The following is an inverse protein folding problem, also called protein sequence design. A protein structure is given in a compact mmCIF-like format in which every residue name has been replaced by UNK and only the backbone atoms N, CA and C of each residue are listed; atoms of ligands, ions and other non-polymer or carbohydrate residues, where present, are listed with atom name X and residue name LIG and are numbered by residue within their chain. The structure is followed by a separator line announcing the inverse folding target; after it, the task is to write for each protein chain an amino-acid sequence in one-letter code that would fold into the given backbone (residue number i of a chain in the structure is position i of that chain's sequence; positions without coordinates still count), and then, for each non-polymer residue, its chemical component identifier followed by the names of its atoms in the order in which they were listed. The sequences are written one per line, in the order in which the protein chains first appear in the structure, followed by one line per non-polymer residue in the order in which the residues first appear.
data_IF_596891230198
#
_entry.id   IF_596891230198
#
_cell.length_a   1.000
_cell.length_b   1.000
_cell.length_c   1.000
_cell.angle_alpha   90.00
_cell.angle_beta   90.00
_cell.angle_gamma   90.00
#
_symmetry.space_group_name_H-M   'P 1'
#
loop_
_entity.id
_entity.type
_entity.pdbx_description
1 polymer ?
#
# COMPACT_ATOMS: atom_id res chain seq x y z
N UNK A 1 1.82 -27.76 -9.17
CA UNK A 1 0.29 -27.13 -9.82
C UNK A 1 0.33 -26.06 -9.24
N UNK A 2 1.11 -25.05 -8.74
CA UNK A 2 0.75 -23.49 -7.78
C UNK A 2 0.57 -23.00 -9.13
N UNK A 3 0.24 -23.06 -10.17
CA UNK A 3 0.04 -21.43 -11.12
C UNK A 3 -1.47 -21.28 -11.74
N UNK A 4 -2.48 -22.11 -11.45
CA UNK A 4 -3.66 -22.22 -12.17
C UNK A 4 -4.71 -21.42 -11.45
N UNK A 5 -4.30 -21.95 -9.87
CA UNK A 5 -5.53 -21.23 -8.88
C UNK A 5 -5.16 -20.02 -9.19
N UNK A 6 -3.78 -19.69 -9.05
CA UNK A 6 -3.77 -18.21 -8.29
C UNK A 6 -4.35 -16.84 -9.43
N UNK A 7 -4.71 -17.39 -10.87
CA UNK A 7 -4.42 -16.92 -12.03
C UNK A 7 -6.77 -16.16 -11.63
N UNK A 8 -6.98 -16.65 -10.77
CA UNK A 8 -8.96 -16.41 -10.98
C UNK A 8 -8.70 -15.56 -9.41
N UNK A 9 -7.82 -15.98 -8.18
CA UNK A 9 -7.87 -14.96 -7.51
C UNK A 9 -7.04 -13.43 -7.63
N UNK A 10 -6.41 -13.61 -8.19
CA UNK A 10 -5.24 -12.15 -8.80
C UNK A 10 -6.21 -11.38 -10.00
N UNK A 11 -7.05 -12.05 -10.72
CA UNK A 11 -8.33 -11.23 -11.44
C UNK A 11 -9.35 -10.27 -10.57
N UNK A 12 -9.61 -11.00 -8.85
CA UNK A 12 -10.66 -10.37 -8.54
C UNK A 12 -9.83 -9.52 -7.02
N UNK A 13 -8.55 -9.86 -7.23
CA UNK A 13 -8.06 -9.25 -6.12
C UNK A 13 -7.29 -7.62 -6.59
N UNK A 14 -6.90 -7.61 -7.93
CA UNK A 14 -6.18 -6.50 -7.94
C UNK A 14 -7.16 -5.14 -9.48
N UNK A 15 -7.37 -4.42 -9.11
CA UNK A 15 -8.26 -3.38 -9.59
C UNK A 15 -7.05 -1.90 -10.08
N UNK A 16 -6.16 -2.17 -11.17
CA UNK A 16 -5.59 -1.23 -12.00
C UNK A 16 -6.46 -0.09 -12.90
N UNK A 17 -6.02 1.01 -12.20
CA UNK A 17 -6.70 2.08 -12.92
C UNK A 17 -6.72 1.92 -14.47
N UNK A 18 -8.21 1.90 -15.48
CA UNK A 18 -8.30 1.85 -16.75
C UNK A 18 -8.94 2.64 -17.08
N UNK A 19 -8.56 4.23 -17.90
CA UNK A 19 -7.18 4.03 -18.41
C UNK A 19 -6.17 4.52 -17.38
N UNK A 20 -4.96 3.88 -17.50
CA UNK A 20 -3.91 4.89 -16.81
C UNK A 20 -4.50 6.37 -16.62
N UNK A 21 -3.82 6.51 -15.31
CA UNK A 21 -3.57 7.87 -14.95
C UNK A 21 -2.21 8.91 -15.21
N UNK A 22 -1.67 7.77 -15.98
CA UNK A 22 -0.06 8.83 -16.70
C UNK A 22 0.20 7.80 -17.82
N UNK A 23 0.60 8.67 -18.53
CA UNK A 23 1.59 7.62 -19.91
C UNK A 23 3.18 8.32 -19.68
N UNK A 24 3.95 7.74 -20.52
CA UNK A 24 5.41 7.27 -20.40
C UNK A 24 5.92 8.33 -21.69
N UNK A 25 6.59 9.01 -21.33
CA UNK A 25 7.35 10.11 -22.69
C UNK A 25 8.84 9.58 -22.37
N UNK A 26 9.87 9.99 -23.61
CA UNK A 26 11.23 10.28 -23.86
C UNK A 26 11.04 11.43 -23.85
N UNK A 27 12.73 11.93 -23.68
CA UNK A 27 12.89 13.36 -23.72
C UNK A 27 14.35 13.27 -24.96
N UNK A 28 14.11 13.03 -26.00
CA UNK A 28 14.83 12.77 -27.29
C UNK A 28 15.25 13.84 -26.97
N UNK A 29 15.36 15.42 -26.81
CA UNK A 29 16.19 16.58 -26.77
C UNK A 29 17.75 16.44 -25.86
N UNK A 30 17.89 15.56 -25.24
CA UNK A 30 18.80 15.53 -24.31
C UNK A 30 20.06 13.91 -24.38
N UNK A 31 21.23 14.12 -24.53
CA UNK A 31 22.01 13.03 -24.97
C UNK A 31 21.87 11.88 -24.17
N UNK A 32 21.00 11.65 -22.84
CA UNK A 32 20.98 10.48 -22.44
C UNK A 32 19.48 10.75 -22.27
N UNK A 33 18.44 9.83 -22.51
CA UNK A 33 17.09 9.10 -22.48
C UNK A 33 17.21 9.17 -21.07
N UNK A 34 16.00 10.46 -20.74
CA UNK A 34 15.40 10.95 -19.78
C UNK A 34 14.31 10.67 -19.47
N UNK A 35 13.85 9.46 -19.09
CA UNK A 35 11.98 9.16 -18.74
C UNK A 35 11.39 10.46 -18.17
N UNK A 36 9.93 10.32 -18.51
CA UNK A 36 9.07 11.38 -17.30
C UNK A 36 7.58 10.71 -17.70
N UNK A 37 6.52 10.89 -16.38
CA UNK A 37 5.34 10.44 -16.41
C UNK A 37 4.38 11.76 -16.34
N UNK A 38 3.64 11.51 -17.72
CA UNK A 38 2.78 12.43 -17.77
C UNK A 38 1.69 12.63 -17.16
N UNK A 39 0.93 14.36 -16.92
CA UNK A 39 -0.56 14.48 -15.65
C UNK A 39 0.16 15.06 -14.82
N UNK A 40 1.56 14.82 -14.47
CA UNK A 40 1.99 15.57 -12.94
C UNK A 40 3.43 16.34 -13.58
N UNK A 41 2.92 17.30 -12.56
CA UNK A 41 4.21 18.27 -12.87
C UNK A 41 5.41 17.87 -12.84
N UNK A 42 6.13 18.56 -13.80
CA UNK A 42 7.67 18.44 -14.08
C UNK A 42 8.78 18.67 -13.27
N UNK A 43 9.71 17.62 -12.51
CA UNK A 43 10.41 17.80 -11.53
C UNK A 43 12.07 17.32 -11.76
N UNK A 44 13.26 18.16 -11.56
CA UNK A 44 14.35 17.97 -12.02
C UNK A 44 14.74 16.41 -10.50
N UNK A 45 14.73 16.77 -9.22
CA UNK A 45 14.37 16.03 -8.50
C UNK A 45 13.46 14.74 -8.33
N UNK A 46 13.16 14.16 -9.39
CA UNK A 46 12.43 13.09 -9.80
C UNK A 46 13.13 12.44 -11.07
N UNK A 47 13.55 10.96 -11.07
CA UNK A 47 14.01 10.00 -11.61
C UNK A 47 12.53 9.02 -12.65
N UNK A 48 12.65 9.30 -13.25
CA UNK A 48 11.89 7.98 -13.77
C UNK A 48 12.24 6.85 -14.53
N UNK A 49 11.94 5.90 -14.07
CA UNK A 49 12.98 3.86 -14.36
C UNK A 49 11.81 3.11 -14.87
N UNK A 50 12.37 2.05 -15.83
CA UNK A 50 11.73 1.28 -16.26
C UNK A 50 12.71 0.01 -15.91
N UNK A 51 12.28 -0.86 -15.24
CA UNK A 51 13.04 -2.11 -14.21
C UNK A 51 12.29 -3.34 -14.91
N UNK A 52 13.67 -3.90 -15.00
CA UNK A 52 13.03 -5.39 -15.91
C UNK A 52 12.93 -6.21 -14.73
N UNK A 53 12.21 -6.97 -14.51
CA UNK A 53 11.83 -8.03 -13.03
C UNK A 53 11.97 -9.51 -13.91
N UNK A 54 12.52 -10.23 -12.56
CA UNK A 54 12.78 -11.86 -12.53
C UNK A 54 11.98 -12.60 -13.34
N UNK A 55 10.82 -11.94 -13.72
CA UNK A 55 9.61 -12.61 -14.26
C UNK A 55 9.74 -12.81 -15.88
N UNK A 56 9.90 -11.41 -16.35
CA UNK A 56 10.12 -11.16 -17.17
C UNK A 56 9.07 -9.89 -17.68
N UNK A 57 8.77 -9.40 -16.80
CA UNK A 57 7.73 -7.60 -17.01
C UNK A 57 9.22 -6.77 -16.69
N UNK A 58 8.58 -5.61 -17.49
CA UNK A 58 9.42 -4.78 -17.23
C UNK A 58 8.03 -3.37 -16.30
N UNK A 59 8.31 -3.30 -15.31
CA UNK A 59 7.39 -2.28 -14.34
C UNK A 59 8.41 -0.54 -14.39
N UNK A 60 6.87 0.36 -14.60
CA UNK A 60 7.87 1.44 -14.08
C UNK A 60 7.89 1.92 -12.73
N UNK A 61 8.88 2.80 -12.38
CA UNK A 61 9.17 3.38 -11.13
C UNK A 61 9.35 4.56 -11.18
N UNK A 62 9.26 5.74 -9.75
CA UNK A 62 9.77 6.65 -9.92
C UNK A 62 10.65 6.66 -8.44
N UNK A 63 11.48 8.10 -9.02
CA UNK A 63 12.65 7.83 -7.35
C UNK A 63 12.35 9.34 -7.32
N UNK A 64 12.20 9.90 -5.27
CA UNK A 64 12.12 10.95 -5.55
C UNK A 64 13.13 11.76 -4.84
N UNK A 65 14.36 12.14 -5.31
CA UNK A 65 15.21 12.52 -4.29
C UNK A 65 14.66 13.96 -3.20
N UNK A 66 15.79 13.62 -2.46
CA UNK A 66 15.21 14.89 -1.37
C UNK A 66 16.93 15.15 -0.66
N UNK A 67 17.27 16.53 -1.03
CA UNK A 67 18.81 16.79 -0.79
C UNK A 67 19.34 16.75 0.81
N UNK A 68 18.64 16.66 1.77
CA UNK A 68 18.84 16.21 2.63
C UNK A 68 18.16 15.19 3.56
N UNK A 69 18.05 14.14 2.43
CA UNK A 69 17.64 12.34 2.80
C UNK A 69 18.63 11.92 3.71
N UNK A 70 17.89 11.66 4.82
CA UNK A 70 18.37 10.49 5.79
C UNK A 70 18.55 9.28 5.68
N UNK A 71 17.87 8.90 4.69
CA UNK A 71 17.21 7.12 3.80
C UNK A 71 16.33 7.17 2.92
N UNK A 72 16.07 6.25 2.72
CA UNK A 72 14.97 5.94 2.09
C UNK A 72 13.75 5.16 2.06
N UNK A 73 12.97 5.49 1.50
CA UNK A 73 10.82 4.68 1.40
C UNK A 73 10.87 4.72 0.59
N UNK A 74 11.02 2.69 0.57
CA UNK A 74 10.06 2.13 -0.28
C UNK A 74 9.11 1.82 -0.66
N UNK A 75 7.99 2.73 -0.96
CA UNK A 75 6.75 2.66 -1.22
C UNK A 75 5.89 1.80 -2.15
N UNK A 76 5.20 0.56 -1.84
CA UNK A 76 4.24 -0.30 -2.18
C UNK A 76 2.75 0.07 -2.07
N UNK A 77 2.18 0.79 -3.30
CA UNK A 77 0.76 1.43 -3.51
C UNK A 77 -0.58 0.22 -3.17
N UNK A 78 -1.33 0.86 -3.11
CA UNK A 78 -2.43 0.41 -2.73
C UNK A 78 -3.34 -0.10 -4.31
N UNK A 79 -4.17 -0.70 -4.35
CA UNK A 79 -4.94 -1.46 -5.15
C UNK A 79 -5.50 -1.00 -6.29
N UNK A 80 -6.51 0.22 -6.09
CA UNK A 80 -7.20 1.13 -7.10
C UNK A 80 -6.17 2.36 -7.28
N UNK A 81 -4.90 1.92 -7.40
CA UNK A 81 -3.85 3.80 -7.84
C UNK A 81 -2.85 3.00 -8.56
N UNK A 82 -2.49 4.14 -9.01
CA UNK A 82 -0.85 3.85 -10.30
C UNK A 82 0.08 4.79 -9.54
N UNK A 83 1.21 5.26 -10.39
CA UNK A 83 2.23 6.29 -10.21
C UNK A 83 1.67 7.91 -10.39
N UNK A 84 0.78 7.79 -11.30
CA UNK A 84 0.38 9.37 -11.24
C UNK A 84 -0.64 9.64 -10.61
N UNK A 85 -1.37 8.87 -9.98
CA UNK A 85 -2.01 8.98 -8.43
C UNK A 85 -1.38 9.40 -7.27
N UNK A 86 -0.26 8.81 -7.36
CA UNK A 86 0.34 8.78 -6.65
C UNK A 86 1.24 9.59 -6.07
N UNK A 87 1.93 10.48 -7.56
CA UNK A 87 2.80 11.22 -7.25
C UNK A 87 2.87 12.32 -6.34
N UNK A 88 1.85 12.86 -6.08
CA UNK A 88 1.59 14.32 -5.37
C UNK A 88 2.84 13.71 -3.85
N UNK A 89 1.50 12.71 -3.24
CA UNK A 89 1.90 12.02 -1.75
C UNK A 89 3.63 11.61 -1.90
N UNK A 90 4.36 11.44 -2.62
CA UNK A 90 5.26 10.92 -3.06
C UNK A 90 6.51 12.25 -2.73
N UNK A 91 5.83 13.27 -3.31
CA UNK A 91 6.76 14.24 -2.92
C UNK A 91 6.20 15.04 -1.91
N UNK A 92 5.24 15.26 -1.07
CA UNK A 92 4.67 15.37 -0.06
C UNK A 92 5.95 14.76 0.69
N UNK A 93 5.39 13.61 1.05
CA UNK A 93 5.81 12.51 2.01
C UNK A 93 8.21 12.16 1.83
N UNK A 94 8.37 12.63 0.66
CA UNK A 94 9.60 12.84 0.63
C UNK A 94 9.98 14.28 1.10
N UNK A 95 9.56 15.16 0.82
CA UNK A 95 9.67 16.52 1.66
C UNK A 95 9.68 16.64 3.25
N UNK A 96 8.34 16.20 3.51
CA UNK A 96 8.05 15.87 5.27
C UNK A 96 8.71 15.73 5.82
N UNK A 97 9.09 13.73 5.55
CA UNK A 97 10.23 12.92 6.66
C UNK A 97 11.51 13.08 6.04
N UNK A 98 11.88 13.81 5.24
CA UNK A 98 13.34 14.01 4.44
C UNK A 98 13.93 12.61 4.21
N UNK A 99 13.18 11.90 3.29
CA UNK A 99 13.70 11.05 2.97
C UNK A 99 13.91 11.02 1.40
N UNK A 100 14.60 10.49 0.83
CA UNK A 100 14.38 9.86 -0.99
C UNK A 100 13.43 8.53 -0.84
N UNK A 101 12.81 9.23 -1.92
CA UNK A 101 11.49 7.82 -1.85
C UNK A 101 11.34 7.55 -3.21
N UNK A 102 11.42 6.13 -3.40
CA UNK A 102 11.26 5.10 -4.43
C UNK A 102 9.46 4.41 -4.41
N UNK A 103 8.29 5.00 -5.20
CA UNK A 103 7.54 4.21 -5.40
C UNK A 103 7.87 3.47 -7.23
N UNK A 104 6.72 2.49 -7.47
CA UNK A 104 7.00 1.87 -8.35
C UNK A 104 5.14 1.14 -8.54
N UNK A 105 5.14 0.42 -9.78
CA UNK A 105 3.95 0.07 -10.34
C UNK A 105 4.05 -1.43 -10.27
N UNK A 106 2.93 -2.28 -9.96
CA UNK A 106 2.76 -3.35 -10.20
C UNK A 106 2.46 -3.66 -11.66
N UNK A 107 3.71 -4.97 -12.24
CA UNK A 107 2.89 -5.90 -13.60
C UNK A 107 1.87 -5.51 -13.52
N UNK A 108 1.01 -5.10 -14.79
CA UNK A 108 -0.55 -4.36 -14.80
C UNK A 108 -0.48 -3.75 -14.68
N UNK A 109 0.08 -2.62 -13.84
CA UNK A 109 -0.54 -1.33 -13.36
C UNK A 109 -0.28 -0.20 -14.30
N UNK A 110 -0.46 1.04 -14.30
CA UNK A 110 0.14 2.14 -14.92
C UNK A 110 0.49 1.92 -16.68
N UNK A 111 1.63 2.20 -16.82
CA UNK A 111 2.59 2.10 -17.79
C UNK A 111 3.47 0.62 -17.41
N UNK A 112 3.05 0.16 -17.15
CA UNK A 112 3.67 -1.25 -16.60
C UNK A 112 3.07 -2.24 -17.09
N UNK A 113 3.82 -3.60 -18.00
CA UNK A 113 3.76 -4.49 -18.65
C UNK A 113 3.33 -5.83 -17.93
N UNK A 114 2.75 -6.76 -18.59
CA UNK A 114 2.58 -7.92 -18.07
C UNK A 114 0.77 -7.93 -17.50
N UNK A 115 0.43 -9.30 -16.01
CA UNK A 115 -0.46 -8.56 -15.12
C UNK A 115 -0.40 -8.50 -14.02
N UNK A 116 -0.98 -8.21 -13.36
CA UNK A 116 -0.59 -8.56 -11.88
C UNK A 116 -1.48 -9.90 -11.07
N UNK A 117 -0.40 -9.97 -10.00
CA UNK A 117 -0.35 -11.23 -9.42
C UNK A 117 0.65 -11.47 -7.79
N UNK A 118 0.09 -11.57 -7.09
CA UNK A 118 1.20 -12.09 -5.84
C UNK A 118 2.59 -12.53 -6.36
N UNK A 119 2.72 -13.42 -6.85
CA UNK A 119 4.16 -13.91 -7.42
C UNK A 119 4.67 -12.88 -8.55
N UNK A 120 4.14 -11.94 -8.86
CA UNK A 120 4.77 -10.93 -9.85
C UNK A 120 5.07 -9.52 -9.16
N UNK A 121 3.74 -9.61 -8.08
CA UNK A 121 3.91 -8.36 -6.94
C UNK A 121 5.25 -8.39 -6.15
N UNK A 122 5.33 -9.69 -5.89
CA UNK A 122 7.06 -9.75 -5.25
C UNK A 122 8.21 -9.66 -5.73
N UNK A 123 7.80 -10.23 -7.21
CA UNK A 123 9.26 -9.59 -8.50
C UNK A 123 9.52 -8.03 -8.20
N UNK A 124 8.40 -7.49 -8.83
CA UNK A 124 8.09 -6.10 -8.81
C UNK A 124 8.90 -5.28 -7.67
N UNK A 125 8.69 -5.77 -6.43
CA UNK A 125 9.34 -4.95 -5.30
C UNK A 125 10.86 -5.23 -5.23
N UNK A 126 10.69 -6.56 -5.73
CA UNK A 126 12.43 -7.30 -5.69
C UNK A 126 13.46 -6.48 -6.63
N UNK A 127 12.90 -5.73 -7.67
CA UNK A 127 13.48 -5.56 -9.09
C UNK A 127 13.70 -3.92 -8.54
N UNK A 128 12.53 -3.41 -7.60
CA UNK A 128 12.78 -1.62 -6.99
C UNK A 128 13.79 -2.14 -6.08
N UNK A 129 13.72 -3.34 -5.10
CA UNK A 129 14.67 -3.18 -4.09
C UNK A 129 16.63 -3.12 -4.72
N UNK A 130 16.47 -4.55 -5.59
CA UNK A 130 17.56 -4.09 -6.53
C UNK A 130 18.07 -2.98 -7.17
N UNK A 131 17.21 -2.25 -7.85
CA UNK A 131 17.24 -0.35 -8.71
C UNK A 131 18.21 0.30 -7.45
N UNK A 132 17.87 0.12 -5.69
CA UNK A 132 17.95 1.41 -4.91
C UNK A 132 19.12 0.81 -4.25
N UNK A 133 19.35 -0.81 -4.48
CA UNK A 133 20.79 -1.31 -4.13
C UNK A 133 21.88 -0.67 -5.10
N UNK A 134 21.89 -1.11 -6.40
CA UNK A 134 22.74 -1.27 -7.07
C UNK A 134 23.10 0.13 -7.93
N UNK A 135 21.79 1.15 -8.34
CA UNK A 135 21.62 2.29 -9.07
C UNK A 135 22.63 3.27 -8.22
N UNK A 136 21.32 3.43 -6.89
CA UNK A 136 21.30 4.41 -5.86
C UNK A 136 22.02 3.76 -4.64
N UNK A 137 23.25 2.79 -4.61
CA UNK A 137 23.75 2.95 -3.54
C UNK A 137 23.06 2.43 -2.20
N UNK A 138 21.99 1.85 -1.90
CA UNK A 138 21.18 2.16 -0.52
C UNK A 138 21.30 1.39 -0.14
N UNK A 139 21.58 1.41 1.38
CA UNK A 139 22.37 0.64 2.31
C UNK A 139 20.73 -0.14 2.83
N UNK A 140 20.56 -1.24 3.50
CA UNK A 140 19.48 -1.83 3.95
C UNK A 140 19.16 -1.18 5.15
N UNK A 141 19.98 -0.62 6.28
CA UNK A 141 20.19 0.20 7.06
C UNK A 141 20.00 1.64 7.06
N UNK A 142 19.51 2.18 5.88
CA UNK A 142 19.46 3.22 5.37
C UNK A 142 17.61 2.74 4.89
N UNK A 143 17.05 1.60 4.47
CA UNK A 143 15.91 1.28 3.67
C UNK A 143 14.81 1.17 5.25
N UNK A 144 13.50 2.17 4.50
CA UNK A 144 12.45 1.85 5.29
C UNK A 144 11.33 1.34 3.97
N UNK A 145 10.92 0.43 4.62
CA UNK A 145 9.20 -0.48 3.50
C UNK A 145 8.46 0.40 3.37
N UNK A 146 7.30 0.80 3.10
CA UNK A 146 5.93 1.21 3.22
C UNK A 146 5.06 0.42 2.44
N UNK A 147 3.90 0.01 3.04
CA UNK A 147 2.99 -1.45 2.10
C UNK A 147 1.61 -0.35 2.74
N UNK A 148 0.85 -0.26 1.77
CA UNK A 148 -0.61 0.20 1.66
C UNK A 148 -1.17 -0.37 1.51
N UNK A 149 -2.29 -1.36 2.30
CA UNK A 149 -3.39 -2.00 1.75
C UNK A 149 -2.77 -3.55 1.36
N UNK A 150 -3.34 -3.31 0.22
CA UNK A 150 -2.64 -4.77 -0.88
C UNK A 150 -1.10 -4.63 -1.09
N UNK A 151 -0.02 -3.50 -0.59
CA UNK A 151 1.07 -3.35 -1.11
C UNK A 151 1.69 -3.71 0.40
N UNK A 152 0.92 -4.31 1.51
CA UNK A 152 1.32 -4.53 2.79
C UNK A 152 2.04 -6.15 2.25
N UNK A 153 1.43 -6.65 1.20
CA UNK A 153 1.92 -8.45 0.83
C UNK A 153 3.35 -8.27 0.22
N UNK A 154 3.96 -7.49 -0.74
CA UNK A 154 5.10 -7.47 -1.03
C UNK A 154 5.85 -6.97 -0.22
N UNK A 155 5.51 -6.05 0.52
CA UNK A 155 6.54 -5.28 1.97
C UNK A 155 6.77 -6.18 3.02
N UNK A 156 5.75 -6.89 3.20
CA UNK A 156 6.54 -7.67 4.68
C UNK A 156 6.99 -8.91 3.93
N UNK A 157 6.75 -9.36 2.64
CA UNK A 157 7.65 -10.62 2.20
C UNK A 157 8.91 -9.80 1.57
N UNK A 158 9.27 -9.00 1.80
CA UNK A 158 10.57 -8.65 1.52
C UNK A 158 11.50 -8.20 2.84
N UNK A 159 10.59 -7.99 3.84
CA UNK A 159 11.40 -7.33 4.78
C UNK A 159 11.11 -8.51 5.78
N UNK A 160 10.50 -9.99 5.54
CA UNK A 160 10.57 -11.12 5.96
C UNK A 160 11.91 -12.01 6.17
N UNK A 161 12.42 -11.29 4.83
CA UNK A 161 14.01 -11.79 3.65
C UNK A 161 14.78 -11.20 4.26
N UNK A 162 14.81 -9.66 4.77
CA UNK A 162 15.89 -8.89 5.07
C UNK A 162 16.26 -8.33 6.15
N UNK A 163 16.56 -8.58 7.31
CA UNK A 163 16.94 -8.61 8.27
C UNK A 163 17.51 -7.38 9.15
N UNK A 164 17.99 -6.47 7.85
CA UNK A 164 19.16 -5.30 8.54
C UNK A 164 18.41 -3.70 7.88
N UNK A 165 17.03 -3.83 7.19
CA UNK A 165 15.64 -2.82 7.38
C UNK A 165 15.66 -2.04 8.42
N UNK A 166 15.99 -0.82 7.70
CA UNK A 166 15.27 0.51 9.12
C UNK A 166 14.45 0.47 9.64
N UNK A 167 13.30 0.13 9.17
CA UNK A 167 12.00 -0.16 9.64
C UNK A 167 10.88 -0.85 8.22
N UNK A 168 9.56 -0.62 9.25
CA UNK A 168 8.60 -0.74 8.09
C UNK A 168 7.25 0.17 8.20
N UNK A 169 6.68 0.41 7.56
CA UNK A 169 5.25 1.31 7.85
C UNK A 169 4.53 0.41 7.25
N UNK A 170 3.34 0.28 7.75
CA UNK A 170 2.10 -0.64 7.87
C UNK A 170 0.60 0.19 7.51
N UNK A 171 0.30 0.53 6.05
CA UNK A 171 -1.01 1.58 6.36
C UNK A 171 -2.25 0.44 5.68
N UNK A 172 -3.35 0.86 7.00
CA UNK A 172 -4.51 -0.10 6.45
C UNK A 172 -3.38 -1.62 6.23
N UNK A 173 -3.18 -2.23 6.74
CA UNK A 173 -2.53 -3.50 6.03
C UNK A 173 -3.47 -4.41 6.04
N UNK A 174 -2.99 -5.72 4.83
CA UNK A 174 -4.35 -6.99 5.21
C UNK A 174 -3.82 -8.16 6.11
N UNK A 175 -4.09 -8.60 6.85
CA UNK A 175 -3.46 -9.83 7.14
C UNK A 175 -3.26 -11.49 6.31
N UNK A 176 -4.69 -11.40 5.42
CA UNK A 176 -4.36 -12.28 3.82
C UNK A 176 -5.31 -11.72 2.71
N UNK A 177 -5.57 -11.85 1.89
CA UNK A 177 -6.55 -11.45 0.85
C UNK A 177 -7.73 -12.60 1.05
N UNK A 178 -8.12 -13.66 1.54
CA UNK A 178 -9.32 -14.01 1.83
C UNK A 178 -9.71 -13.40 3.25
N UNK A 179 -8.97 -12.70 4.14
CA UNK A 179 -9.00 -12.63 5.38
C UNK A 179 -9.96 -11.31 5.13
N UNK A 180 -9.57 -10.17 3.81
CA UNK A 180 -10.24 -9.06 3.96
C UNK A 180 -11.65 -9.44 3.65
N UNK A 181 -11.97 -10.93 2.81
CA UNK A 181 -13.26 -11.03 1.84
C UNK A 181 -14.49 -11.37 2.89
N UNK A 182 -13.97 -12.06 4.10
CA UNK A 182 -14.44 -13.46 4.78
C UNK A 182 -13.58 -13.33 6.08
N UNK A 183 -14.38 -13.65 7.08
CA UNK A 183 -13.85 -13.79 8.66
C UNK A 183 -12.79 -15.28 8.81
N UNK A 184 -12.08 -15.78 8.08
CA UNK A 184 -11.64 -16.73 8.13
C UNK A 184 -10.49 -17.04 9.20
N UNK A 185 -10.43 -17.92 9.85
CA UNK A 185 -9.49 -18.81 11.09
C UNK A 185 -8.71 -19.21 10.23
N UNK A 186 -8.59 -19.72 9.81
CA UNK A 186 -7.22 -20.75 8.95
C UNK A 186 -6.68 -19.97 7.68
N UNK A 187 -5.55 -19.71 7.38
CA UNK A 187 -4.62 -19.83 6.44
C UNK A 187 -4.90 -20.98 5.31
N UNK A 188 -5.28 -20.29 4.50
CA UNK A 188 -5.43 -21.72 3.00
C UNK A 188 -4.45 -21.77 2.12
N UNK A 189 -4.35 -22.94 1.40
CA UNK A 189 -3.02 -22.61 0.56
C UNK A 189 -3.14 -21.89 -0.60
N UNK A 190 -4.45 -21.57 -1.21
CA UNK A 190 -4.70 -21.11 -2.42
C UNK A 190 -5.03 -19.17 -1.70
N UNK A 191 -4.68 -19.16 -0.92
CA UNK A 191 -4.78 -17.53 -0.07
C UNK A 191 -3.60 -16.60 -0.51
N UNK A 192 -3.67 -15.32 -0.52
CA UNK A 192 -2.24 -14.52 -1.28
C UNK A 192 -2.33 -13.75 -0.02
N UNK A 193 -1.13 -13.20 0.00
CA UNK A 193 -0.20 -12.06 0.75
C UNK A 193 -1.07 -12.72 2.18
N UNK A 194 0.09 -13.90 2.53
CA UNK A 194 -0.24 -14.65 4.03
C UNK A 194 0.56 -13.89 5.03
N UNK A 195 0.73 -12.54 4.71
CA UNK A 195 1.36 -11.55 5.91
C UNK A 195 0.89 -11.98 7.40
N UNK A 196 -0.22 -12.58 7.94
CA UNK A 196 -0.18 -13.52 9.17
C UNK A 196 1.08 -14.64 9.20
N UNK A 197 1.18 -15.27 8.37
CA UNK A 197 2.44 -16.29 8.42
C UNK A 197 3.81 -15.35 8.50
N UNK A 198 4.01 -14.49 7.65
CA UNK A 198 5.63 -14.00 7.51
C UNK A 198 5.69 -12.78 8.29
N UNK A 199 4.70 -12.10 9.01
CA UNK A 199 4.99 -10.78 9.69
C UNK A 199 6.14 -11.38 11.16
N UNK A 200 6.18 -12.69 11.89
CA UNK A 200 6.77 -12.77 12.92
C UNK A 200 8.47 -13.10 12.08
N UNK A 201 8.44 -13.06 11.46
CA UNK A 201 10.11 -12.77 10.48
C UNK A 201 10.77 -11.54 10.65
N UNK A 202 9.94 -10.45 10.35
CA UNK A 202 9.97 -9.12 10.51
C UNK A 202 11.25 -8.65 11.66
N UNK A 203 12.47 -8.52 11.70
CA UNK A 203 13.48 -8.65 13.03
C UNK A 203 13.99 -6.49 13.29
N UNK A 204 12.98 -6.03 12.14
CA UNK A 204 13.14 -4.45 12.13
C UNK A 204 12.10 -3.63 12.75
N UNK A 205 11.92 -2.72 13.82
CA UNK A 205 10.62 -1.88 13.99
C UNK A 205 9.83 -1.62 13.08
N UNK A 206 8.41 -2.23 13.30
CA UNK A 206 7.01 -2.35 12.86
C UNK A 206 6.18 -1.14 13.19
N UNK A 207 5.77 0.12 12.54
CA UNK A 207 4.45 1.09 12.53
C UNK A 207 3.35 0.35 11.80
N UNK A 208 2.32 0.31 12.59
CA UNK A 208 1.21 0.22 11.91
C UNK A 208 -0.11 1.24 11.48
N UNK A 209 -0.73 1.77 10.92
CA UNK A 209 -1.73 2.89 10.57
C UNK A 209 -2.69 2.30 10.02
N UNK A 210 -3.35 2.70 10.53
CA UNK A 210 -4.93 1.84 10.46
C UNK A 210 -5.93 2.65 11.06
N UNK A 211 -7.36 3.45 9.92
CA UNK A 211 -8.53 3.78 10.60
C UNK A 211 -9.20 2.69 11.52
N UNK A 212 -9.93 3.45 11.95
CA UNK A 212 -10.75 2.26 13.24
C UNK A 212 -12.36 2.61 12.42
N UNK A 213 -12.46 3.14 11.72
CA UNK A 213 -14.01 3.07 10.38
C UNK A 213 -13.53 2.66 9.54
N UNK A 214 -12.32 1.67 9.17
CA UNK A 214 -12.07 1.34 7.56
C UNK A 214 -13.14 0.50 7.11
N UNK A 215 -13.66 0.20 6.40
CA UNK A 215 -14.83 -0.70 6.04
C UNK A 215 -14.36 -1.45 4.56
N UNK A 216 -13.09 -0.91 4.38
CA UNK A 216 -12.53 -2.23 3.07
C UNK A 216 -11.60 -3.08 4.11
N UNK A 217 -10.69 -2.94 5.02
CA UNK A 217 -10.21 -3.74 5.38
C UNK A 217 -10.37 -3.40 6.87
N UNK A 218 -10.81 -4.34 7.51
CA UNK A 218 -11.00 -4.18 8.84
C UNK A 218 -10.41 -3.89 10.01
N UNK A 219 -10.22 -3.11 10.78
CA UNK A 219 -8.96 -2.79 11.79
C UNK A 219 -8.21 -4.04 12.72
N UNK A 220 -9.24 -4.46 12.99
CA UNK A 220 -8.57 -5.89 13.61
C UNK A 220 -7.28 -6.56 12.44
N UNK A 221 -6.94 -6.36 11.18
CA UNK A 221 -5.90 -6.69 10.29
C UNK A 221 -4.66 -5.83 11.00
N UNK A 222 -4.95 -4.61 10.78
CA UNK A 222 -3.52 -3.61 11.14
C UNK A 222 -3.27 -4.21 12.74
N UNK A 223 -4.51 -4.07 13.42
CA UNK A 223 -4.03 -4.67 14.83
C UNK A 223 -3.42 -6.03 15.09
N UNK A 224 -3.81 -6.96 14.51
CA UNK A 224 -3.54 -8.36 14.62
C UNK A 224 -1.89 -8.25 14.26
N UNK A 225 -1.62 -7.63 13.12
CA UNK A 225 -0.37 -7.57 12.25
C UNK A 225 0.93 -7.02 13.43
N UNK A 226 0.08 -5.80 13.95
CA UNK A 226 1.03 -5.27 15.27
C UNK A 226 1.54 -6.23 16.28
N UNK A 227 0.31 -7.07 16.96
CA UNK A 227 0.56 -7.53 17.70
C UNK A 227 1.44 -8.94 17.57
N UNK A 228 1.14 -9.41 16.42
CA UNK A 228 2.77 -10.42 15.68
C UNK A 228 3.39 -9.79 15.93
N UNK A 229 4.07 -8.80 15.29
CA UNK A 229 5.41 -7.80 14.81
C UNK A 229 6.33 -8.21 16.18
N UNK A 230 7.61 -8.25 15.83
CA UNK A 230 8.59 -8.98 16.89
C UNK A 230 8.86 -7.32 17.80
N UNK A 231 9.54 -6.58 16.47
CA UNK A 231 9.82 -5.00 17.08
C UNK A 231 8.77 -4.41 17.18
N UNK A 232 7.72 -3.88 17.89
CA UNK A 232 6.68 -3.02 17.79
C UNK A 232 7.33 -2.24 18.49
N UNK A 233 6.69 -0.74 16.86
CA UNK A 233 6.41 0.94 17.51
C UNK A 233 4.66 1.08 17.80
N UNK A 234 4.95 1.81 18.88
CA UNK A 234 3.72 2.87 18.95
C UNK A 234 2.62 3.19 17.32
N UNK A 235 1.61 1.77 17.67
CA UNK A 235 0.81 2.30 16.17
C UNK A 235 -0.16 3.23 16.42
N UNK A 236 -0.64 4.07 15.04
CA UNK A 236 -1.69 5.06 14.59
C UNK A 236 -2.59 4.33 14.54
N UNK A 237 -3.79 4.79 15.46
CA UNK A 237 -5.29 4.04 15.29
C UNK A 237 -5.92 5.31 14.87
N UNK A 238 -6.44 5.36 13.54
CA UNK A 238 -7.17 7.09 13.17
C UNK A 238 -8.34 7.06 13.58
N UNK A 239 -9.07 7.81 14.52
CA UNK A 239 -10.42 7.40 15.16
C UNK A 239 -11.31 7.93 14.21
N UNK A 240 -12.22 7.49 13.58
CA UNK A 240 -13.18 7.56 12.20
C UNK A 240 -12.34 7.88 10.77
N UNK A 241 -11.43 7.18 11.53
CA UNK A 241 -10.81 7.21 9.44
C UNK A 241 -10.81 5.82 8.46
N UNK A 242 -11.39 5.98 7.67
CA UNK A 242 -11.69 5.13 6.95
C UNK A 242 -10.55 4.72 5.91
N UNK A 243 -10.70 4.33 4.77
CA UNK A 243 -9.34 3.31 4.34
C UNK A 243 -7.90 4.02 3.66
N UNK A 244 -9.24 4.91 2.48
CA UNK A 244 -8.83 6.15 1.76
C UNK A 244 -8.38 7.82 2.31
N UNK A 245 -8.52 7.95 3.29
CA UNK A 245 -8.31 9.01 4.12
C UNK A 245 -7.52 9.74 4.99
N UNK A 246 -6.71 8.33 5.63
CA UNK A 246 -5.91 8.95 6.89
C UNK A 246 -4.73 9.89 6.50
N UNK A 247 -4.34 9.51 5.58
CA UNK A 247 -3.45 11.01 4.74
C UNK A 247 -3.78 12.00 5.30
N UNK A 248 -5.44 12.36 5.02
CA UNK A 248 -5.74 13.95 5.41
C UNK A 248 -5.43 14.01 6.77
N UNK A 249 -5.71 13.03 8.00
CA UNK A 249 -5.69 13.39 9.47
C UNK A 249 -3.68 13.92 9.56
N UNK A 250 -4.44 15.14 10.58
CA UNK A 250 -3.00 15.68 10.93
C UNK A 250 -1.86 14.95 11.64
N UNK A 251 -2.68 13.68 12.36
CA UNK A 251 -1.96 13.02 13.15
C UNK A 251 -1.09 11.86 12.25
N UNK A 252 -0.99 11.94 11.23
CA UNK A 252 -1.01 10.85 10.55
C UNK A 252 0.97 10.72 10.25
N UNK A 253 1.30 12.30 9.55
CA UNK A 253 2.53 12.96 8.82
C UNK A 253 3.28 13.21 10.54
N UNK A 254 2.44 13.78 11.64
CA UNK A 254 3.08 13.94 12.99
C UNK A 254 3.59 12.68 13.34
N UNK A 255 3.23 11.26 12.99
CA UNK A 255 3.27 10.21 13.73
C UNK A 255 4.43 9.59 13.05
N UNK A 256 4.03 9.65 11.70
CA UNK A 256 5.06 9.17 10.45
C UNK A 256 6.68 9.62 11.16
N UNK A 257 6.66 11.19 10.97
CA UNK A 257 7.47 11.70 11.74
C UNK A 257 8.64 11.25 12.74
N UNK A 258 7.78 11.27 14.06
CA UNK A 258 7.93 10.61 15.23
C UNK A 258 8.89 9.09 14.63
N UNK A 259 8.03 8.31 13.68
CA UNK A 259 8.84 6.64 13.70
C UNK A 259 10.16 7.02 12.59
N UNK A 260 9.79 8.18 11.81
CA UNK A 260 11.39 8.38 10.82
C UNK A 260 12.37 8.61 12.13
N UNK A 261 11.95 10.05 12.72
CA UNK A 261 13.12 10.30 14.10
C UNK A 261 13.58 9.24 15.03
N UNK A 262 12.57 7.92 14.93
CA UNK A 262 13.04 7.09 16.22
C UNK A 262 14.18 6.13 15.38
N UNK A 263 13.29 5.65 14.26
CA UNK A 263 14.26 4.45 13.50
C UNK A 263 15.80 5.16 12.82
N UNK A 264 15.90 6.75 12.99
CA UNK A 264 16.85 7.42 12.38
C UNK A 264 17.61 7.44 13.89
N UNK A 265 17.90 6.96 14.75
CA UNK A 265 18.61 6.77 16.14
C UNK A 265 19.66 5.91 15.89
N UNK A 266 21.31 6.16 16.09
CA UNK A 266 21.57 4.86 16.30
C UNK A 266 21.63 4.08 17.24
N UNK A 267 21.29 2.38 17.02
CA UNK A 267 20.86 1.47 17.80
C UNK A 267 22.14 1.18 18.86
N UNK A 268 21.92 1.98 19.87
CA UNK A 268 22.80 1.73 21.17
C UNK A 268 23.86 -0.07 21.57
N UNK A 269 24.70 0.30 22.43
CA UNK A 269 24.90 -1.10 22.31
C UNK A 269 24.12 -2.20 23.17
N UNK A 270 23.53 -2.84 23.02
CA UNK A 270 22.25 -3.71 23.70
C UNK A 270 23.34 -4.47 25.06
N UNK A 271 22.98 -3.42 26.04
CA UNK A 271 22.98 -4.11 27.53
C UNK A 271 22.55 -4.90 27.20
N UNK A 272 22.67 -6.73 27.33
CA UNK A 272 21.85 -8.04 28.06
C UNK A 272 21.21 -7.36 28.98
N UNK A 273 20.07 -8.02 29.85
CA UNK A 273 19.26 -7.93 30.81
C UNK A 273 20.34 -8.22 32.08
N UNK A 274 20.74 -7.13 32.56
CA UNK A 274 20.92 -6.81 34.31
C UNK A 274 20.30 -7.08 35.28
N UNK A 275 20.00 -8.46 35.46
CA UNK A 275 18.82 -8.26 36.54
C UNK A 275 19.61 -7.77 37.72
N UNK A 276 18.79 -6.61 37.80
CA UNK A 276 19.15 -6.00 39.84
C UNK A 276 17.98 -5.82 40.29
N UNK A 277 17.33 -5.95 41.47
CA UNK A 277 16.60 -5.57 42.52
C UNK A 277 16.59 -4.40 42.95
N UNK A 278 14.94 -4.12 43.23
CA UNK A 278 15.48 -2.52 43.89
C UNK A 278 15.41 -3.11 45.12
N UNK A 279 15.96 -2.33 45.77
CA UNK A 279 15.55 -1.87 47.01
C UNK A 279 16.21 -0.55 47.40
N UNK A 280 14.82 0.09 48.30
CA UNK A 280 14.39 1.00 49.34
C UNK A 280 14.49 2.71 48.41
N UNK A 281 13.50 2.89 49.24
CA UNK A 281 12.85 4.53 48.37
C UNK A 281 13.57 5.41 49.21
N UNK A 282 13.49 7.02 48.87
CA UNK A 282 13.92 8.22 49.47
C UNK A 282 12.63 8.78 48.69
N UNK A 283 11.96 9.63 49.11
CA UNK A 283 11.50 11.06 48.58
C UNK A 283 12.16 11.84 48.46
N UNK A 284 11.51 12.65 47.51
CA UNK A 284 11.56 14.61 47.63
C UNK A 284 11.28 14.81 46.27
N UNK A 285 9.90 15.92 46.55
CA UNK A 285 9.16 16.55 46.20
C UNK A 285 9.90 17.71 45.43
N UNK A 286 9.63 18.07 44.37
CA UNK A 286 9.83 19.89 44.15
C UNK A 286 8.84 19.93 42.95
N UNK A 287 8.16 20.34 42.61
CA UNK A 287 7.30 21.47 41.49
C UNK A 287 8.06 22.74 41.83
N UNK A 288 7.74 23.14 39.98
CA UNK A 288 7.07 24.23 39.88
C UNK A 288 6.24 24.36 38.54
N UNK A 289 5.55 25.28 38.33
CA UNK A 289 4.33 25.55 36.77
C UNK A 289 4.56 26.21 36.15
N UNK A 290 3.81 25.38 35.19
CA UNK A 290 3.14 26.28 33.72
C UNK A 290 3.69 27.65 33.61
N UNK A 291 3.63 27.72 32.21
CA UNK A 291 3.06 28.73 31.13
C UNK A 291 3.96 28.23 29.87
N UNK A 292 3.13 28.48 28.81
CA UNK A 292 3.36 28.67 27.08
C UNK A 292 2.18 27.94 26.41
N UNK A 293 1.20 29.28 25.72
CA UNK A 293 0.34 29.41 24.60
C UNK A 293 0.32 28.44 23.85
N UNK A 294 -0.77 28.45 23.71
CA UNK A 294 -1.15 27.71 22.41
C UNK A 294 -1.73 28.91 21.19
N UNK A 295 -0.33 28.81 19.76
CA UNK A 295 -0.86 29.73 19.18
C UNK A 295 -1.74 28.71 18.03
N UNK A 296 -3.23 29.16 17.70
CA UNK A 296 -3.64 28.69 16.54
C UNK A 296 -3.45 29.37 15.44
N UNK A 297 -3.10 28.72 14.30
CA UNK A 297 -3.07 29.27 12.90
C UNK A 297 -4.01 28.49 12.24
N UNK A 298 -4.59 29.76 11.56
CA UNK A 298 -5.89 29.36 10.67
C UNK A 298 -5.27 29.57 9.26
N UNK A 299 -5.41 28.52 8.39
CA UNK A 299 -5.28 27.99 6.55
C UNK A 299 -6.49 29.28 6.41
N UNK A 300 -5.76 30.28 5.56
CA UNK A 300 -7.10 30.74 4.84
C UNK A 300 -7.11 30.30 3.58
N UNK A 301 -8.77 29.50 3.21
CA UNK A 301 -9.47 29.21 2.33
C UNK A 301 -8.87 29.61 0.83
N UNK A 302 -8.68 29.19 0.10
CA UNK A 302 -9.07 29.13 -1.49
C UNK A 302 -8.27 28.45 -2.57
N UNK A 303 -8.71 27.74 -2.79
CA UNK A 303 -8.73 26.42 -3.78
C UNK A 303 -10.39 26.05 -3.98
N UNK A 304 -10.32 25.75 -5.69
CA UNK A 304 -11.37 25.85 -6.13
C UNK A 304 -12.00 24.30 -5.33
N UNK A 305 -13.72 24.29 -5.18
CA UNK A 305 -14.22 22.97 -5.18
C UNK A 305 -14.42 22.04 -6.36
N UNK A 306 -13.73 21.15 -6.36
CA UNK A 306 -13.90 19.88 -7.93
C UNK A 306 -15.14 19.28 -7.02
N UNK A 307 -16.40 18.83 -6.62
CA UNK A 307 -17.81 18.22 -6.52
C UNK A 307 -16.64 16.83 -7.33
N UNK A 308 -16.21 16.08 -6.29
CA UNK A 308 -16.06 14.55 -6.38
C UNK A 308 -17.84 13.99 -5.99
N UNK A 309 -18.06 13.52 -7.17
CA UNK A 309 -19.52 12.67 -7.56
C UNK A 309 -19.19 11.39 -6.97
N UNK A 310 -19.36 10.96 -5.67
CA UNK A 310 -19.90 9.73 -5.34
C UNK A 310 -20.44 9.30 -6.47
N UNK A 311 -19.17 7.54 -6.88
CA UNK A 311 -19.77 6.35 -7.72
C UNK A 311 -20.40 5.55 -7.13
N UNK A 312 -21.81 5.66 -5.68
CA UNK A 312 -22.32 4.78 -4.75
C UNK A 312 -23.43 4.70 -5.45
N UNK A 313 -23.99 5.13 -6.63
CA UNK A 313 -25.41 4.97 -7.15
C UNK A 313 -25.81 3.69 -8.18
N UNK A 314 -24.82 3.41 -8.41
CA UNK A 314 -24.90 2.05 -9.73
C UNK A 314 -25.25 0.07 -9.09
N UNK A 315 -24.93 -0.01 -7.39
CA UNK A 315 -25.49 -1.22 -7.48
C UNK A 315 -26.91 -1.09 -6.21
N UNK A 316 -27.42 -0.24 -5.73
CA UNK A 316 -29.09 -0.50 -5.58
C UNK A 316 -29.67 -0.31 -6.12
N UNK A 317 -29.91 -1.23 -7.45
CA UNK A 317 -31.55 -1.59 -7.79
C UNK A 317 -31.32 -2.85 -8.62
N UNK A 318 -31.63 -3.64 -7.79
CA UNK A 318 -32.12 -5.19 -8.19
C UNK A 318 -32.09 -6.13 -7.02
N UNK A 319 -33.39 -5.85 -6.61
CA UNK A 319 -34.25 -6.68 -6.17
C UNK A 319 -35.40 -6.53 -5.50
N UNK A 320 -36.23 -7.45 -5.53
CA UNK A 320 -37.92 -8.38 -5.46
C UNK A 320 -38.77 -7.25 -6.58
N UNK A 321 -39.63 -8.28 -6.82
CA UNK A 321 -41.12 -9.34 -6.06
C UNK A 321 -41.44 -10.80 -7.15
N UNK A 322 -41.37 -11.33 -6.56
CA UNK A 322 -42.24 -12.80 -7.12
C UNK A 322 -43.84 -12.42 -6.97
N UNK A 323 -44.39 -12.84 -8.01
CA UNK A 323 -45.64 -13.83 -8.10
C UNK A 323 -46.16 -14.65 -9.40
N UNK A 324 -46.90 -15.75 -9.65
CA UNK A 324 -47.11 -16.65 -10.67
C UNK A 324 -48.44 -16.20 -11.31
N UNK A 325 -48.53 -16.81 -12.82
CA UNK A 325 -49.41 -17.13 -13.19
C UNK A 325 -49.02 -18.43 -14.19
N UNK A 326 -50.42 -19.21 -14.34
CA UNK A 326 -50.67 -20.45 -15.10
C UNK A 326 -50.73 -20.28 -16.45
N UNK A 327 -50.41 -21.41 -17.11
CA UNK A 327 -51.54 -22.16 -18.43
C UNK A 327 -52.07 -21.50 -19.61
N UNK A 328 -51.53 -21.51 -20.39
CA UNK A 328 -53.28 -21.70 -21.83
C UNK A 328 -51.79 -22.53 -23.11
N UNK A 329 -52.82 -23.50 -23.31
CA UNK A 329 -52.81 -24.25 -24.31
C UNK A 329 -53.62 -23.19 -25.54
N UNK A 330 -53.15 -23.08 -26.69
CA UNK A 330 -54.49 -23.72 -27.36
C UNK A 330 -54.02 -24.23 -29.20
N UNK A 331 -54.77 -24.75 -29.81
CA UNK A 331 -54.71 -25.21 -31.20
C UNK A 331 -54.88 -24.36 -32.13
N UNK A 332 -54.30 -24.79 -33.79
CA UNK A 332 -54.86 -24.77 -34.81
C UNK A 332 -53.91 -24.75 -36.04
N UNK A 333 -53.79 -25.25 -37.05
CA UNK A 333 -54.15 -26.53 -37.67
C UNK A 333 -54.16 -26.76 -39.29
N UNK A 334 -53.88 -27.50 -39.92
CA UNK A 334 -53.28 -27.93 -40.98
C UNK A 334 -52.16 -26.97 -42.07
N UNK A 335 -51.33 -27.67 -42.91
CA UNK A 335 -51.74 -28.54 -44.15
C UNK A 335 -50.78 -29.87 -44.58
N UNK A 336 -51.13 -30.89 -45.07
CA UNK A 336 -50.21 -31.71 -45.74
C UNK A 336 -49.65 -31.57 -47.01
N UNK A 337 -48.69 -32.24 -46.79
CA UNK A 337 -48.46 -32.60 -48.35
C UNK A 337 -46.89 -33.55 -48.38
N UNK A 338 -47.75 -34.88 -48.89
CA UNK A 338 -46.88 -35.95 -49.53
C UNK A 338 -46.19 -35.91 -50.36
N UNK A 339 -45.07 -36.86 -50.81
CA UNK A 339 -44.34 -36.70 -52.27
C UNK A 339 -42.97 -36.51 -52.25
N UNK A 340 -42.47 -37.76 -52.35
CA UNK A 340 -41.80 -39.33 -52.63
C UNK A 340 -41.23 -39.04 -54.06
N UNK A 341 -40.07 -39.85 -54.21
CA UNK A 341 -39.36 -39.81 -55.83
C UNK A 341 -38.08 -39.22 -55.60
N UNK A 342 -36.82 -39.84 -56.00
CA UNK A 342 -36.60 -41.31 -55.93
C UNK A 342 -35.62 -41.74 -55.23
#
# INVERSE_FOLDING_TARGET
MGGVTSSIAAKFAFFPPTPPSYGLITDDSSSVDRLYITDVPRRDDVDVLKLRTRRGNEIVAIYVKHPKANGTLLYSHGNAADLGQMFELFVELSSRLRLNLMGYDYSGYGQSTGKASECNTYADIDASYSCLKEQYGVKDDQLILYGQSVGSGPTIDLASRTPNLRGVVLHSPILSGMRVLYPVKRTYWFDIYKNIDKIGSVTCPVLVIHGTADEVVDWSHGKQLWELSKEKYEPLWVSGGGHCNLELYPEFIKHLKKFVIFISKPKGPRNGPNKTNPTDATKDQSKPSANGRADTFQLGCCLPEVSRNSVDSQLEKSKKTNKPEKSRMSVDRFRRKKGLVW
#
